data_IF_545632770673
#
_entry.id   IF_545632770673
#
_cell.length_a   1.000
_cell.length_b   1.000
_cell.length_c   1.000
_cell.angle_alpha   90.00
_cell.angle_beta   90.00
_cell.angle_gamma   90.00
#
_symmetry.space_group_name_H-M   'P 1'
#
loop_
_entity.id
_entity.type
_entity.pdbx_description
1 polymer ?
#
# COMPACT_ATOMS: atom_id res chain seq x y z
N UNK A 1 -33.67 6.00 83.89
CA UNK A 1 -34.06 4.67 82.80
C UNK A 1 -34.01 5.57 81.28
N UNK A 2 -32.95 4.93 80.97
CA UNK A 2 -32.26 5.84 79.33
C UNK A 2 -32.64 4.58 78.72
N UNK A 3 -32.57 5.08 77.32
CA UNK A 3 -33.25 4.23 76.27
C UNK A 3 -31.95 3.23 76.00
N UNK A 4 -31.98 2.54 75.01
CA UNK A 4 -30.59 1.90 74.08
C UNK A 4 -30.36 2.53 73.21
N UNK A 5 -28.76 3.03 72.48
CA UNK A 5 -28.60 3.40 71.31
C UNK A 5 -28.61 2.05 70.45
N UNK A 6 -29.38 2.47 69.06
CA UNK A 6 -29.38 1.75 67.51
C UNK A 6 -28.28 2.09 67.04
N UNK A 7 -27.23 1.04 67.43
CA UNK A 7 -26.01 1.46 65.88
C UNK A 7 -26.55 1.33 64.58
N UNK A 8 -26.96 1.91 63.57
CA UNK A 8 -27.26 1.03 61.74
C UNK A 8 -25.44 1.12 61.51
N UNK A 9 -25.44 -0.03 61.13
CA UNK A 9 -24.15 -0.88 60.27
C UNK A 9 -24.53 -0.10 58.92
N UNK A 10 -23.67 0.98 58.31
CA UNK A 10 -24.05 0.90 56.36
C UNK A 10 -23.14 0.22 56.06
N UNK A 11 -23.93 -0.89 55.25
CA UNK A 11 -22.94 -2.07 54.57
C UNK A 11 -22.41 -0.84 53.18
N UNK A 12 -21.14 -0.64 52.97
CA UNK A 12 -20.90 -0.18 51.59
C UNK A 12 -20.32 -1.23 50.79
N UNK A 13 -21.72 -1.49 49.66
CA UNK A 13 -21.18 -1.92 48.38
C UNK A 13 -20.35 -1.13 47.71
N UNK A 14 -18.87 -1.50 47.30
CA UNK A 14 -18.27 -1.33 46.52
C UNK A 14 -18.17 -1.99 45.14
N UNK A 15 -18.64 -0.81 44.03
CA UNK A 15 -18.95 -1.08 42.68
C UNK A 15 -17.78 -1.26 41.96
N UNK A 16 -16.62 -2.63 42.35
CA UNK A 16 -15.38 -2.65 41.28
C UNK A 16 -15.88 -1.94 39.98
N UNK A 17 -15.47 -1.44 39.17
CA UNK A 17 -15.55 -0.77 37.83
C UNK A 17 -14.48 -1.92 37.16
N UNK A 18 -14.91 -3.50 36.53
CA UNK A 18 -14.02 -4.08 35.95
C UNK A 18 -13.96 -3.49 34.41
N UNK A 19 -12.72 -2.09 33.98
CA UNK A 19 -12.61 -1.57 32.94
C UNK A 19 -11.70 -2.75 31.69
N UNK A 20 -12.91 -3.85 30.81
CA UNK A 20 -12.29 -4.44 29.77
C UNK A 20 -11.84 -3.49 28.97
N UNK A 21 -10.51 -3.39 28.94
CA UNK A 21 -9.37 -2.99 27.59
C UNK A 21 -9.34 -3.34 26.69
N UNK A 22 -10.25 -3.26 25.56
CA UNK A 22 -10.12 -4.15 24.50
C UNK A 22 -8.57 -4.13 23.91
N UNK A 23 -8.38 -5.22 23.53
CA UNK A 23 -6.98 -5.30 23.13
C UNK A 23 -7.01 -5.62 21.38
N UNK A 24 -7.27 -3.91 20.81
CA UNK A 24 -7.23 -3.74 19.39
C UNK A 24 -6.01 -4.39 18.91
N UNK A 25 -5.87 -5.52 18.19
CA UNK A 25 -5.19 -6.30 17.72
C UNK A 25 -4.93 -5.20 16.69
N UNK A 26 -3.22 -4.83 16.59
CA UNK A 26 -2.48 -3.72 16.10
C UNK A 26 -3.03 -4.71 14.37
N UNK A 27 -3.43 -3.68 13.59
CA UNK A 27 -3.27 -3.72 12.03
C UNK A 27 -1.51 -4.50 11.81
N UNK A 28 -0.78 -5.76 11.12
CA UNK A 28 0.09 -5.84 11.33
C UNK A 28 0.03 -5.83 9.14
N UNK A 29 0.97 -4.86 8.70
CA UNK A 29 0.85 -4.72 7.18
C UNK A 29 1.69 -6.05 6.38
N UNK A 30 0.77 -6.39 5.61
CA UNK A 30 1.04 -7.57 4.93
C UNK A 30 2.76 -7.59 4.46
N UNK A 31 2.87 -5.92 3.98
CA UNK A 31 4.49 -5.72 3.37
C UNK A 31 5.54 -5.38 4.37
N UNK A 32 6.66 -5.87 4.43
CA UNK A 32 8.35 -5.84 5.02
C UNK A 32 8.99 -5.05 4.71
N UNK A 33 9.53 -4.48 5.31
CA UNK A 33 10.97 -3.91 4.27
C UNK A 33 11.99 -5.04 3.80
N UNK A 34 12.39 -4.84 2.33
CA UNK A 34 13.06 -6.17 1.94
C UNK A 34 14.57 -6.45 2.41
N UNK A 35 14.75 -5.89 2.97
CA UNK A 35 15.77 -6.31 4.17
C UNK A 35 15.44 -7.32 5.17
N UNK A 36 13.91 -7.84 5.87
CA UNK A 36 13.37 -8.59 6.39
C UNK A 36 13.25 -9.52 5.59
N UNK A 37 13.13 -9.68 4.02
CA UNK A 37 12.82 -10.77 3.28
C UNK A 37 13.40 -12.39 3.63
N UNK A 38 12.35 -13.00 4.21
CA UNK A 38 12.60 -14.52 4.25
C UNK A 38 12.43 -15.63 3.53
N UNK A 39 11.43 -15.01 2.44
CA UNK A 39 11.21 -16.01 1.10
C UNK A 39 11.39 -15.09 0.37
N UNK A 40 10.96 -16.08 -1.36
CA UNK A 40 10.37 -15.80 -2.66
C UNK A 40 9.02 -14.83 -2.29
N UNK A 41 7.84 -15.48 -1.97
CA UNK A 41 7.08 -14.97 -2.26
C UNK A 41 6.54 -14.26 -0.88
N UNK A 42 5.71 -13.11 -1.01
CA UNK A 42 5.57 -12.00 -0.17
C UNK A 42 5.21 -10.39 -0.49
N UNK A 43 5.15 -9.58 -0.04
CA UNK A 43 5.05 -8.18 -0.17
C UNK A 43 6.53 -7.59 0.26
N UNK A 44 7.09 -7.37 -0.63
CA UNK A 44 8.84 -6.68 -0.04
C UNK A 44 8.77 -4.77 -0.07
N UNK A 45 8.99 -4.20 0.74
CA UNK A 45 9.30 -2.38 0.61
C UNK A 45 10.35 -2.91 0.28
N UNK A 46 10.70 -1.37 -1.21
CA UNK A 46 11.90 -1.97 -1.75
C UNK A 46 12.77 -0.53 -1.47
N UNK A 47 11.94 0.52 -1.33
CA UNK A 47 11.98 2.28 -0.45
C UNK A 47 10.96 2.79 -0.24
N UNK A 48 10.99 3.68 0.58
CA UNK A 48 10.03 4.74 0.71
C UNK A 48 11.03 6.35 0.57
N UNK A 49 10.08 7.06 -0.34
CA UNK A 49 10.74 7.69 -0.83
C UNK A 49 9.80 9.36 -0.35
N UNK A 50 10.95 10.77 -0.28
CA UNK A 50 9.94 11.53 -0.13
C UNK A 50 9.48 12.47 -1.32
N UNK A 51 8.38 12.79 -1.75
CA UNK A 51 8.53 13.20 -3.15
C UNK A 51 7.94 14.70 -2.96
N UNK A 52 7.45 15.32 -2.05
CA UNK A 52 7.15 16.54 -2.07
C UNK A 52 5.82 16.66 -2.71
N UNK A 53 6.01 18.39 -2.68
CA UNK A 53 4.65 18.49 -3.63
C UNK A 53 4.53 18.13 -5.22
N UNK A 54 3.92 18.53 -5.02
CA UNK A 54 3.72 17.79 -6.72
C UNK A 54 3.13 18.91 -7.77
N UNK A 55 3.47 18.81 -9.32
CA UNK A 55 2.53 19.94 -10.39
C UNK A 55 1.62 20.02 -10.45
N UNK A 56 1.03 21.21 -10.97
CA UNK A 56 -0.77 20.97 -10.86
C UNK A 56 -1.20 20.41 -12.48
N UNK A 57 -0.32 19.80 -13.41
CA UNK A 57 -0.31 19.29 -14.31
C UNK A 57 -0.88 17.66 -13.78
N UNK A 58 -1.05 16.92 -14.85
CA UNK A 58 -1.73 15.36 -14.72
C UNK A 58 -0.52 14.43 -14.34
N UNK A 59 -0.09 13.85 -12.82
CA UNK A 59 0.87 13.05 -12.32
C UNK A 59 0.81 11.33 -12.72
N UNK A 60 1.81 11.03 -13.26
CA UNK A 60 2.54 9.48 -13.86
C UNK A 60 3.52 9.04 -13.41
N UNK A 61 2.93 8.00 -12.98
CA UNK A 61 4.48 6.63 -12.62
C UNK A 61 4.73 6.77 -14.00
N UNK A 62 6.46 6.81 -13.91
CA UNK A 62 7.02 6.40 -14.66
C UNK A 62 7.88 5.20 -14.75
N UNK A 63 8.22 4.39 -14.98
CA UNK A 63 9.22 2.71 -14.95
C UNK A 63 10.18 3.06 -15.91
N UNK A 64 11.64 2.86 -15.82
CA UNK A 64 12.57 2.96 -16.46
C UNK A 64 13.15 1.78 -16.43
N UNK A 65 13.66 1.02 -17.04
CA UNK A 65 14.73 -0.20 -16.61
C UNK A 65 15.85 0.26 -17.05
N UNK A 66 17.41 0.07 -15.81
CA UNK A 66 18.60 0.66 -16.48
C UNK A 66 19.42 -1.39 -16.58
N UNK A 67 20.66 -1.09 -16.68
CA UNK A 67 21.51 -1.87 -16.64
C UNK A 67 21.71 -1.99 -15.47
N UNK A 68 22.70 -1.14 -14.81
CA UNK A 68 22.55 -0.91 -13.23
C UNK A 68 22.62 0.37 -12.74
N UNK A 69 22.59 0.11 -11.32
CA UNK A 69 22.32 1.00 -10.23
C UNK A 69 23.21 2.43 -10.48
N UNK A 70 24.67 2.28 -11.21
CA UNK A 70 25.35 3.06 -11.76
C UNK A 70 25.00 3.91 -12.64
N UNK A 71 24.25 3.48 -13.60
CA UNK A 71 23.53 4.17 -14.53
C UNK A 71 22.33 4.81 -14.01
N UNK A 72 21.58 4.54 -13.66
CA UNK A 72 20.11 4.92 -13.14
C UNK A 72 20.37 6.06 -12.05
N UNK A 73 21.40 5.89 -11.53
CA UNK A 73 21.74 6.81 -9.65
C UNK A 73 21.85 8.41 -10.80
N UNK A 74 22.49 8.70 -11.71
CA UNK A 74 23.06 10.26 -12.01
C UNK A 74 21.65 10.74 -12.73
N UNK A 75 21.09 9.42 -13.68
CA UNK A 75 19.63 9.85 -13.98
C UNK A 75 18.14 10.30 -13.42
N UNK A 76 17.97 9.65 -12.15
CA UNK A 76 17.61 10.15 -11.40
C UNK A 76 17.21 12.19 -10.95
N UNK A 77 15.47 12.28 -11.93
CA UNK A 77 15.25 13.40 -11.01
C UNK A 77 14.93 13.94 -9.31
N UNK A 78 14.69 14.60 -9.30
CA UNK A 78 14.40 15.12 -7.42
C UNK A 78 13.37 14.16 -7.21
N UNK A 79 12.11 13.52 -7.87
CA UNK A 79 11.42 12.80 -7.59
C UNK A 79 11.70 11.65 -8.52
N UNK A 80 13.17 11.09 -8.38
CA UNK A 80 12.76 9.50 -9.12
C UNK A 80 13.83 9.02 -7.90
N UNK A 81 13.87 7.45 -7.82
CA UNK A 81 14.21 6.53 -6.92
C UNK A 81 14.77 5.54 -7.45
N UNK A 82 16.12 4.75 -7.35
CA UNK A 82 16.68 3.61 -8.19
C UNK A 82 16.08 2.43 -7.13
N UNK A 83 15.69 1.43 -7.33
CA UNK A 83 15.52 0.53 -6.96
C UNK A 83 16.01 -0.75 -7.56
N UNK A 84 16.98 -2.04 -6.49
CA UNK A 84 17.16 -3.12 -7.68
C UNK A 84 15.82 -4.11 -6.53
N UNK A 85 14.80 -4.74 -8.18
CA UNK A 85 13.66 -5.28 -7.58
C UNK A 85 13.76 -6.42 -8.84
N UNK A 86 13.16 -7.62 -8.49
CA UNK A 86 12.62 -8.65 -9.76
C UNK A 86 13.82 -9.08 -10.25
N UNK A 87 15.14 -9.06 -10.27
CA UNK A 87 16.21 -9.15 -11.03
C UNK A 87 16.35 -8.04 -11.76
N UNK A 88 15.96 -6.93 -11.63
CA UNK A 88 16.38 -5.38 -12.43
C UNK A 88 16.61 -4.70 -11.48
N UNK A 89 17.04 -3.64 -12.41
CA UNK A 89 17.33 -1.75 -11.94
C UNK A 89 16.35 -0.92 -12.76
N UNK A 90 15.34 -0.85 -11.30
CA UNK A 90 14.61 0.25 -11.82
C UNK A 90 14.89 1.87 -11.56
N UNK A 91 14.56 2.60 -12.02
CA UNK A 91 14.57 4.11 -11.89
C UNK A 91 12.85 3.85 -11.95
N UNK A 92 12.29 4.40 -10.38
CA UNK A 92 10.83 5.12 -11.04
C UNK A 92 10.82 6.36 -10.31
N UNK A 93 10.23 7.32 -11.34
CA UNK A 93 9.78 8.55 -11.36
C UNK A 93 8.24 9.21 -11.08
N UNK A 94 7.81 9.94 -10.19
CA UNK A 94 6.55 10.42 -10.30
C UNK A 94 6.94 12.50 -10.50
N UNK A 95 6.45 11.88 -12.14
CA UNK A 95 6.74 13.31 -13.18
C UNK A 95 5.25 13.31 -14.00
N UNK A 96 5.41 14.58 -14.48
CA UNK A 96 3.93 14.87 -15.58
C UNK A 96 4.56 14.06 -16.86
N UNK A 97 3.42 13.67 -17.76
CA UNK A 97 3.48 12.89 -19.23
C UNK A 97 4.63 13.19 -19.98
N UNK A 98 5.11 12.32 -20.10
CA UNK A 98 6.23 12.03 -21.12
C UNK A 98 7.21 12.82 -20.34
N UNK A 99 7.81 12.77 -19.09
CA UNK A 99 8.68 12.95 -18.56
C UNK A 99 9.72 11.74 -19.17
N UNK A 100 11.16 12.48 -19.16
CA UNK A 100 12.17 11.07 -19.65
C UNK A 100 13.57 11.42 -18.62
N UNK A 101 13.65 9.96 -18.23
CA UNK A 101 15.48 10.80 -17.98
C UNK A 101 16.66 10.13 -18.98
N UNK A 102 17.69 10.86 -18.40
CA UNK A 102 18.87 10.37 -19.26
C UNK A 102 19.12 8.79 -19.30
N UNK A 103 18.88 8.06 -20.73
CA UNK A 103 19.39 6.94 -21.11
C UNK A 103 18.20 6.19 -20.20
N UNK A 104 18.09 4.80 -20.12
CA UNK A 104 17.26 3.92 -19.78
C UNK A 104 16.08 3.27 -20.95
N UNK A 105 15.81 2.31 -20.28
CA UNK A 105 14.64 1.85 -21.46
C UNK A 105 13.37 2.19 -20.55
N UNK A 106 12.33 2.43 -21.26
CA UNK A 106 11.13 3.02 -20.95
C UNK A 106 10.08 1.95 -21.01
N UNK A 107 9.71 0.97 -19.53
CA UNK A 107 9.01 0.09 -19.46
C UNK A 107 7.60 0.15 -19.03
N UNK A 108 7.15 1.35 -18.84
CA UNK A 108 5.73 2.03 -18.53
C UNK A 108 5.72 3.57 -18.30
N UNK A 109 4.26 4.03 -18.45
CA UNK A 109 3.71 5.23 -17.90
C UNK A 109 2.53 5.19 -17.10
N UNK A 110 2.46 4.88 -15.93
CA UNK A 110 1.18 4.81 -15.16
C UNK A 110 0.56 5.59 -14.81
N UNK A 111 -0.90 6.53 -15.08
CA UNK A 111 -1.53 7.56 -15.18
C UNK A 111 -2.85 8.05 -15.89
N UNK A 112 -3.31 8.57 -15.75
CA UNK A 112 -3.37 10.37 -14.18
C UNK A 112 -3.33 9.70 -12.56
N UNK A 113 -2.26 10.00 -12.21
CA UNK A 113 -2.84 9.59 -10.96
C UNK A 113 -3.73 10.27 -9.96
N UNK A 114 -4.61 9.84 -9.54
CA UNK A 114 -5.12 10.45 -8.62
C UNK A 114 -4.43 11.49 -7.42
N UNK A 115 -4.70 12.70 -7.74
CA UNK A 115 -4.17 13.30 -6.61
C UNK A 115 -4.53 14.32 -6.19
N UNK A 116 -4.02 15.06 -4.61
CA UNK A 116 -4.83 16.28 -3.84
C UNK A 116 -3.90 17.54 -4.17
N UNK A 117 -4.38 18.38 -5.10
CA UNK A 117 -3.45 19.52 -5.03
C UNK A 117 -3.13 20.59 -3.62
N UNK A 118 -1.61 20.93 -3.72
CA UNK A 118 -1.30 21.30 -2.31
C UNK A 118 -0.62 20.53 -1.18
N UNK A 119 -1.20 19.01 -1.02
CA UNK A 119 -0.58 18.09 -0.38
C UNK A 119 0.84 17.52 -0.88
N UNK A 120 1.84 17.76 0.37
CA UNK A 120 3.12 17.34 -0.26
C UNK A 120 2.83 15.26 0.25
N UNK A 121 3.54 14.87 -0.79
CA UNK A 121 3.27 13.62 -0.65
C UNK A 121 5.20 12.58 -0.58
N UNK A 122 4.79 11.69 -0.01
CA UNK A 122 5.30 10.10 0.05
C UNK A 122 4.81 9.44 -1.18
N UNK A 123 5.95 8.52 -1.74
CA UNK A 123 5.85 7.21 -2.38
C UNK A 123 6.57 5.87 -1.48
N UNK A 124 5.83 4.76 -1.27
CA UNK A 124 6.31 3.89 -0.96
C UNK A 124 6.22 2.57 -2.14
N UNK A 125 7.79 2.20 -2.68
CA UNK A 125 7.70 0.80 -3.61
C UNK A 125 7.65 -0.47 -3.07
N UNK A 126 7.08 -0.80 -3.70
CA UNK A 126 7.23 -2.45 -3.46
C UNK A 126 7.51 -3.98 -4.43
N UNK A 127 7.93 -4.67 -4.16
CA UNK A 127 7.94 -5.77 -5.32
C UNK A 127 6.66 -6.48 -4.33
N UNK A 128 5.93 -7.51 -5.00
CA UNK A 128 4.76 -8.14 -4.56
C UNK A 128 5.03 -9.91 -5.33
N UNK A 129 5.28 -10.73 -4.95
CA UNK A 129 5.28 -11.82 -5.51
C UNK A 129 4.46 -12.59 -4.74
N UNK A 130 3.28 -13.27 -5.31
CA UNK A 130 2.11 -13.26 -4.82
C UNK A 130 2.01 -14.85 -5.53
N UNK A 131 1.72 -16.52 -5.20
CA UNK A 131 1.67 -17.31 -5.63
C UNK A 131 0.29 -17.17 -6.23
N UNK A 132 -0.59 -18.05 -6.40
CA UNK A 132 -2.02 -18.18 -7.26
C UNK A 132 -3.28 -18.45 -6.05
N UNK A 133 -4.18 -17.60 -5.22
CA UNK A 133 -4.90 -17.55 -3.94
C UNK A 133 -4.56 -16.76 -3.08
N UNK A 134 -3.52 -16.11 -2.76
CA UNK A 134 -2.54 -15.39 -2.14
C UNK A 134 -3.67 -14.22 -2.17
N UNK A 135 -3.35 -13.54 -0.77
CA UNK A 135 -4.51 -12.27 -0.52
C UNK A 135 -3.62 -11.59 -0.04
N UNK A 136 -4.35 -10.22 0.06
CA UNK A 136 -3.65 -8.76 1.05
C UNK A 136 -5.25 -8.95 2.05
N UNK A 137 -4.85 -8.69 3.19
CA UNK A 137 -6.28 -8.47 4.28
C UNK A 137 -7.17 -6.97 3.35
N UNK A 138 -8.04 -6.95 3.77
CA UNK A 138 -8.89 -5.67 3.62
C UNK A 138 -7.61 -4.56 4.41
N UNK A 139 -7.60 -3.71 3.14
CA UNK A 139 -7.28 -2.13 3.86
C UNK A 139 -7.40 -1.50 3.27
N UNK A 140 -6.56 0.17 3.82
CA UNK A 140 -6.97 0.70 2.76
C UNK A 140 -5.40 2.30 2.44
N UNK A 141 -5.71 2.85 1.68
CA UNK A 141 -4.06 3.72 1.75
C UNK A 141 -5.06 5.69 1.48
N UNK A 142 -4.08 6.26 2.26
CA UNK A 142 -4.46 7.68 2.18
C UNK A 142 -4.14 8.68 0.33
N UNK A 143 -3.54 7.72 -0.16
CA UNK A 143 -3.37 8.11 -1.46
C UNK A 143 -3.66 6.82 -2.30
N UNK A 144 -2.97 7.25 -4.02
CA UNK A 144 -3.13 6.56 -5.11
C UNK A 144 -2.28 5.16 -5.20
N UNK A 145 -3.10 4.00 -5.38
CA UNK A 145 -2.27 2.70 -5.41
C UNK A 145 -1.98 2.62 -7.14
N UNK A 146 -0.80 2.41 -7.93
CA UNK A 146 -1.01 1.63 -9.20
C UNK A 146 0.05 0.75 -8.92
N UNK A 147 -0.06 -0.54 -9.83
CA UNK A 147 0.32 -1.70 -10.44
C UNK A 147 0.92 -1.84 -11.84
N UNK A 148 2.42 -1.93 -11.64
CA UNK A 148 2.65 -2.77 -13.32
C UNK A 148 3.33 -4.35 -12.81
N UNK A 149 2.45 -5.17 -13.36
CA UNK A 149 2.11 -6.41 -13.52
C UNK A 149 3.25 -6.77 -14.50
N UNK A 150 3.86 -7.88 -13.93
CA UNK A 150 5.33 -8.43 -15.15
C UNK A 150 4.59 -9.82 -15.30
N UNK A 151 4.52 -10.27 -14.60
CA UNK A 151 3.74 -11.97 -14.58
C UNK A 151 2.37 -12.30 -13.66
N UNK A 152 1.18 -12.91 -14.14
CA UNK A 152 0.24 -13.50 -13.39
C UNK A 152 -0.75 -12.26 -13.62
N UNK A 153 -1.54 -12.88 -12.16
CA UNK A 153 -2.48 -11.71 -12.11
C UNK A 153 -3.25 -11.09 -11.01
N UNK A 154 -3.47 -10.37 -11.06
CA UNK A 154 -4.50 -10.25 -9.68
C UNK A 154 -5.53 -9.37 -9.92
N UNK A 155 -6.34 -9.94 -8.82
CA UNK A 155 -8.03 -9.54 -8.36
C UNK A 155 -7.98 -8.33 -7.52
N UNK A 156 -9.04 -7.56 -7.83
CA UNK A 156 -9.15 -6.09 -6.68
C UNK A 156 -10.01 -6.09 -6.43
N UNK A 157 -10.71 -6.32 -5.56
CA UNK A 157 -11.91 -5.96 -5.10
C UNK A 157 -12.32 -4.83 -4.36
N UNK A 158 -13.27 -3.68 -4.63
CA UNK A 158 -13.68 -2.42 -3.84
C UNK A 158 -15.00 -2.41 -3.37
N UNK A 159 -15.56 -1.58 -2.68
CA UNK A 159 -17.04 -1.45 -2.29
C UNK A 159 -17.82 -1.29 -4.26
N UNK A 160 -16.65 -0.25 -4.95
CA UNK A 160 -17.27 -0.71 -6.30
C UNK A 160 -17.64 -1.78 -7.26
N UNK A 161 -16.70 -2.86 -6.93
CA UNK A 161 -16.64 -3.72 -7.83
C UNK A 161 -15.05 -4.21 -7.98
N UNK A 162 -14.83 -4.88 -9.01
CA UNK A 162 -13.33 -5.39 -8.90
C UNK A 162 -12.67 -4.73 -10.66
N UNK A 163 -11.42 -4.64 -10.31
CA UNK A 163 -10.22 -4.81 -10.95
C UNK A 163 -9.41 -6.02 -11.08
N UNK A 164 -9.18 -6.33 -12.62
CA UNK A 164 -7.98 -6.71 -12.71
C UNK A 164 -7.03 -6.68 -13.41
N UNK A 165 -5.58 -6.76 -13.11
CA UNK A 165 -4.41 -6.49 -13.44
C UNK A 165 -3.40 -7.66 -13.73
N UNK A 166 -3.43 -7.81 -14.67
CA UNK A 166 -2.53 -8.78 -15.53
C UNK A 166 -1.00 -8.51 -16.32
N UNK A 167 -0.17 -9.08 -16.66
CA UNK A 167 1.07 -8.98 -17.52
C UNK A 167 0.24 -8.77 -19.04
N UNK A 168 1.50 -7.55 -19.22
CA UNK A 168 0.44 -7.03 -21.08
C UNK A 168 -0.59 -6.43 -21.15
N UNK A 169 -1.28 -6.25 -19.89
CA UNK A 169 -2.94 -6.15 -19.97
C UNK A 169 -2.95 -4.36 -19.43
N UNK A 170 -4.24 -4.05 -19.59
CA UNK A 170 -4.21 -2.14 -18.72
C UNK A 170 -3.68 -1.87 -17.08
N UNK A 171 -2.82 -1.28 -16.84
CA UNK A 171 -2.77 -1.13 -15.34
C UNK A 171 -4.02 -0.63 -14.63
N UNK A 172 -3.42 -0.98 -13.58
CA UNK A 172 -4.40 -0.98 -12.11
C UNK A 172 -4.03 -0.06 -11.45
N UNK A 173 -4.75 1.11 -11.37
CA UNK A 173 -4.83 2.36 -10.76
C UNK A 173 -6.13 2.57 -9.94
N UNK A 174 -5.93 3.02 -8.33
CA UNK A 174 -6.85 2.85 -7.18
C UNK A 174 -6.88 4.29 -6.40
N UNK A 175 -7.59 4.81 -6.73
CA UNK A 175 -8.10 6.22 -5.82
C UNK A 175 -7.72 5.67 -4.21
N UNK A 176 -6.93 7.12 -3.62
CA UNK A 176 -7.13 6.39 -1.97
C UNK A 176 -7.93 6.95 -1.31
N UNK A 177 -8.39 6.48 -0.17
CA UNK A 177 -9.80 6.38 0.60
C UNK A 177 -10.26 4.91 0.95
N UNK A 178 -10.79 4.26 -0.45
CA UNK A 178 -11.99 3.02 -0.66
C UNK A 178 -11.40 1.50 0.15
N UNK A 179 -11.57 0.92 1.25
CA UNK A 179 -11.08 -0.08 1.04
C UNK A 179 -11.08 -0.86 -0.15
N UNK A 180 -9.86 -1.63 0.02
CA UNK A 180 -9.39 -2.88 -0.87
C UNK A 180 -9.04 -4.66 -0.16
N UNK A 181 -9.41 -5.24 -0.96
CA UNK A 181 -9.13 -6.54 -0.70
C UNK A 181 -8.36 -7.64 -2.21
N UNK A 182 -7.02 -7.97 -1.95
CA UNK A 182 -6.30 -8.39 -2.98
C UNK A 182 -6.29 -9.82 -3.07
N UNK A 183 -6.44 -10.63 -4.41
CA UNK A 183 -6.40 -11.86 -4.46
C UNK A 183 -5.44 -12.43 -5.40
N UNK A 184 -4.25 -12.99 -5.54
CA UNK A 184 -3.61 -13.50 -6.49
C UNK A 184 -4.89 -14.54 -7.74
N UNK A 185 -4.62 -14.56 -8.76
CA UNK A 185 -5.80 -15.06 -9.55
C UNK A 185 -4.93 -15.94 -10.56
N UNK A 186 -5.82 -16.42 -11.48
CA UNK A 186 -5.36 -17.14 -12.34
C UNK A 186 -4.05 -18.39 -11.94
N UNK A 187 -3.49 -19.08 -13.05
CA UNK A 187 -2.36 -20.14 -12.46
C UNK A 187 -0.84 -19.80 -12.21
N UNK A 188 -0.53 -18.64 -12.76
CA UNK A 188 0.65 -18.37 -12.83
C UNK A 188 0.82 -17.53 -11.69
N UNK A 189 2.38 -17.61 -10.96
CA UNK A 189 2.95 -16.75 -9.92
C UNK A 189 2.67 -15.27 -10.16
N UNK A 190 2.21 -14.34 -9.91
CA UNK A 190 2.11 -12.53 -9.94
C UNK A 190 3.21 -12.37 -8.94
N UNK A 191 4.07 -11.57 -10.11
CA UNK A 191 5.02 -10.67 -9.95
C UNK A 191 4.56 -9.43 -10.11
N UNK A 192 4.86 -8.36 -9.20
CA UNK A 192 4.50 -7.00 -9.74
C UNK A 192 5.32 -6.06 -8.69
N UNK A 193 5.56 -4.72 -9.79
CA UNK A 193 6.14 -3.29 -8.87
C UNK A 193 4.89 -3.12 -8.60
N UNK A 194 5.07 -1.97 -7.21
CA UNK A 194 3.79 -1.45 -6.52
C UNK A 194 4.07 -0.41 -5.95
N UNK A 195 3.67 0.40 -6.07
CA UNK A 195 3.67 1.88 -5.71
C UNK A 195 2.14 2.46 -4.77
N UNK A 196 2.54 3.14 -3.80
CA UNK A 196 1.65 3.65 -3.11
C UNK A 196 2.08 5.19 -2.62
N UNK A 197 1.42 6.33 -3.65
CA UNK A 197 2.03 7.66 -3.76
C UNK A 197 0.47 8.33 -2.66
N UNK A 198 1.00 8.96 -1.13
CA UNK A 198 0.29 8.93 -0.60
C UNK A 198 0.73 10.84 0.48
N UNK A 199 -0.10 10.87 1.10
CA UNK A 199 -0.23 12.21 1.92
C UNK A 199 1.21 11.90 2.49
N UNK A 200 2.31 12.35 3.44
CA UNK A 200 3.34 12.74 3.46
C UNK A 200 3.08 12.08 5.48
N UNK A 201 2.34 13.06 5.33
CA UNK A 201 1.82 13.29 6.91
C UNK A 201 1.06 11.70 7.79
N UNK A 202 0.71 10.78 7.01
CA UNK A 202 -0.26 9.89 7.30
C UNK A 202 0.65 8.53 6.76
N UNK A 203 0.27 7.49 7.07
CA UNK A 203 0.79 6.31 7.17
C UNK A 203 0.11 5.55 5.83
N UNK A 204 1.25 5.01 5.34
CA UNK A 204 0.94 4.62 3.61
C UNK A 204 -0.27 3.86 3.61
N UNK A 205 -0.25 2.81 4.68
CA UNK A 205 -1.45 1.63 5.09
C UNK A 205 -2.20 1.53 5.89
N UNK A 206 -3.59 1.32 6.09
CA UNK A 206 -3.96 1.16 7.59
C UNK A 206 -5.31 0.02 6.99
N UNK A 207 -5.17 -0.99 8.18
CA UNK A 207 -6.96 -1.73 8.47
C UNK A 207 -8.07 -1.58 8.08
N UNK A 208 -8.80 -2.12 7.93
CA UNK A 208 -10.10 -2.08 6.91
C UNK A 208 -11.21 -2.63 7.92
N UNK A 209 -11.38 -2.99 9.17
CA UNK A 209 -11.90 -3.84 9.71
C UNK A 209 -13.76 -3.23 9.58
N UNK A 210 -14.30 -2.23 9.11
CA UNK A 210 -15.51 -2.03 9.02
C UNK A 210 -15.83 -2.67 7.64
N UNK A 211 -15.00 -2.88 6.65
CA UNK A 211 -15.56 -3.55 5.29
C UNK A 211 -15.28 -4.96 5.45
N UNK A 212 -16.06 -5.97 4.67
CA UNK A 212 -15.88 -7.13 4.51
C UNK A 212 -16.01 -7.31 2.61
N UNK A 213 -14.88 -8.30 2.21
CA UNK A 213 -14.63 -8.15 0.70
C UNK A 213 -16.07 -9.57 0.62
N UNK A 214 -16.94 -9.04 -1.01
CA UNK A 214 -17.94 -9.62 -0.94
C UNK A 214 -17.46 -10.96 -2.07
N UNK A 215 -16.41 -11.25 -1.93
CA UNK A 215 -15.41 -12.84 -2.65
C UNK A 215 -16.07 -12.46 -4.26
N UNK A 216 -15.90 -11.37 -4.79
CA UNK A 216 -15.76 -11.00 -6.28
C UNK A 216 -14.43 -11.72 -7.24
N UNK A 217 -13.78 -11.67 -6.35
CA UNK A 217 -12.06 -12.29 -6.53
C UNK A 217 -12.02 -13.83 -6.73
N UNK A 218 -13.01 -14.94 -6.71
CA UNK A 218 -12.92 -15.75 -6.49
C UNK A 218 -12.57 -16.26 -8.01
N UNK A 219 -11.62 -17.60 -7.50
CA UNK A 219 -11.56 -18.69 -8.71
C UNK A 219 -12.72 -19.67 -8.68
#
# INVERSE_FOLDING_TARGET
MTPPSTRRLSIGIAFVLVTLSACEKAFVPVCKPVSERTGEAGCWITSDATIGQLPSQPIFWHIDSYPSRAEAEPAKGPRGTVVESLGKVWLLTIEIAGWRPAGGDRVAEIGPLPVTPGLSYAAQYMEAIFTPGMTAPAHRHPGSEAWYTLTGETCLETPDGKMVGRAGGAHVIVPGGPPMHLTATGTEIRRALVLILHDSTKPPTTAAPDWTPKGLCRN
#
